data_IF_258211022823
#
_entry.id   IF_258211022823
#
_cell.length_a   1.000
_cell.length_b   1.000
_cell.length_c   1.000
_cell.angle_alpha   90.00
_cell.angle_beta   90.00
_cell.angle_gamma   90.00
#
_symmetry.space_group_name_H-M   'P 1'
#
loop_
_entity.id
_entity.type
_entity.pdbx_description
1 polymer ?
#
# COMPACT_ATOMS: atom_id res chain seq x y z
N UNK A 1 -22.53 24.28 0.88
CA UNK A 1 -21.12 22.97 0.91
C UNK A 1 -20.18 23.42 1.02
N UNK A 2 -19.50 23.11 2.27
CA UNK A 2 -18.34 23.27 2.49
C UNK A 2 -17.15 23.00 1.81
N UNK A 3 -16.16 23.94 1.12
CA UNK A 3 -15.30 23.34 0.07
C UNK A 3 -14.13 21.97 0.30
N UNK A 4 -14.23 21.39 1.78
CA UNK A 4 -14.30 20.69 1.70
C UNK A 4 -14.62 19.53 1.64
N UNK A 5 -15.78 19.48 1.74
CA UNK A 5 -16.81 18.32 1.02
C UNK A 5 -17.12 17.99 -0.16
N UNK A 6 -17.02 19.29 -0.86
CA UNK A 6 -16.55 18.65 -2.51
C UNK A 6 -15.26 17.57 -3.01
N UNK A 7 -14.01 18.38 -2.07
CA UNK A 7 -12.93 17.63 -2.54
C UNK A 7 -13.19 15.85 -1.70
N UNK A 8 -13.58 16.01 -1.17
CA UNK A 8 -14.23 14.26 -0.57
C UNK A 8 -15.04 13.73 -1.30
N UNK A 9 -15.80 14.10 -2.04
CA UNK A 9 -16.69 13.97 -2.97
C UNK A 9 -16.25 13.57 -4.24
N UNK A 10 -15.53 14.36 -4.81
CA UNK A 10 -14.88 14.49 -6.07
C UNK A 10 -13.68 13.20 -5.92
N UNK A 11 -12.69 12.99 -4.50
CA UNK A 11 -11.94 11.89 -4.43
C UNK A 11 -12.62 10.36 -4.93
N UNK A 12 -13.92 10.42 -3.72
CA UNK A 12 -14.92 9.63 -3.62
C UNK A 12 -15.81 8.87 -4.99
N UNK A 13 -15.88 10.05 -5.80
CA UNK A 13 -16.02 9.76 -7.24
C UNK A 13 -15.11 9.35 -8.29
N UNK A 14 -14.20 9.83 -8.13
CA UNK A 14 -12.93 9.23 -9.25
C UNK A 14 -12.95 7.81 -8.47
N UNK A 15 -12.82 6.86 -7.23
CA UNK A 15 -12.93 6.09 -6.76
C UNK A 15 -13.77 5.19 -7.49
N UNK A 16 -15.16 5.23 -7.47
CA UNK A 16 -15.83 4.48 -8.28
C UNK A 16 -15.92 4.34 -9.42
N UNK A 17 -15.40 5.90 -9.70
CA UNK A 17 -15.37 5.26 -11.43
C UNK A 17 -14.09 4.41 -11.98
N UNK A 18 -13.12 4.77 -11.27
CA UNK A 18 -11.59 3.41 -11.49
C UNK A 18 -12.38 2.45 -10.79
N UNK A 19 -13.08 1.76 -10.14
CA UNK A 19 -14.11 0.71 -9.76
C UNK A 19 -14.66 0.31 -10.65
N UNK A 20 -15.86 1.23 -11.39
CA UNK A 20 -16.49 0.51 -12.55
C UNK A 20 -15.89 0.14 -13.45
N UNK A 21 -14.91 1.21 -14.17
CA UNK A 21 -13.93 1.20 -15.19
C UNK A 21 -13.24 -0.31 -14.93
N UNK A 22 -12.49 -0.68 -14.25
CA UNK A 22 -11.58 -1.66 -14.04
C UNK A 22 -12.75 -2.82 -14.21
N UNK A 23 -13.61 -2.80 -13.59
CA UNK A 23 -15.11 -4.01 -13.29
C UNK A 23 -15.17 -4.24 -15.10
N UNK A 24 -15.13 -3.07 -15.71
CA UNK A 24 -16.29 -3.18 -17.27
C UNK A 24 -15.02 -3.60 -17.70
N UNK A 25 -13.23 -3.33 -17.70
CA UNK A 25 -12.42 -3.78 -18.22
C UNK A 25 -12.03 -5.22 -18.15
N UNK A 26 -12.05 -5.88 -17.14
CA UNK A 26 -12.12 -6.83 -16.52
C UNK A 26 -12.74 -7.96 -17.12
N UNK A 27 -14.42 -7.47 -17.18
CA UNK A 27 -15.31 -8.08 -17.89
C UNK A 27 -15.32 -7.73 -19.57
N UNK A 28 -15.28 -7.50 -20.02
CA UNK A 28 -14.47 -6.98 -21.46
C UNK A 28 -13.50 -7.73 -21.99
N UNK A 29 -12.32 -7.60 -21.31
CA UNK A 29 -11.05 -8.48 -21.81
C UNK A 29 -10.87 -9.27 -20.76
N UNK A 30 -10.47 -10.47 -21.35
CA UNK A 30 -9.77 -11.55 -20.60
C UNK A 30 -8.83 -10.82 -20.20
N UNK A 31 -8.42 -11.40 -18.31
CA UNK A 31 -6.80 -10.87 -17.81
C UNK A 31 -5.91 -10.90 -18.98
N UNK A 32 -5.76 -12.04 -19.70
CA UNK A 32 -4.74 -11.82 -21.03
C UNK A 32 -4.36 -11.58 -22.06
N UNK A 33 -5.99 -11.16 -22.56
CA UNK A 33 -5.99 -9.56 -23.52
C UNK A 33 -5.47 -8.38 -22.65
N UNK A 34 -6.10 -8.00 -21.87
CA UNK A 34 -5.14 -6.65 -20.63
C UNK A 34 -3.90 -6.61 -20.92
N UNK A 35 -3.78 -8.22 -20.33
CA UNK A 35 -1.64 -8.26 -20.43
C UNK A 35 -0.87 -7.85 -21.46
N UNK A 36 -1.94 -8.63 -22.85
CA UNK A 36 -0.64 -8.88 -24.23
C UNK A 36 -1.20 -7.18 -24.73
N UNK A 37 -2.50 -6.70 -24.30
CA UNK A 37 -2.31 -5.21 -24.63
C UNK A 37 -1.55 -3.89 -24.02
N UNK A 38 -1.12 -4.61 -22.65
CA UNK A 38 -0.06 -3.33 -21.91
C UNK A 38 1.47 -4.20 -22.50
N UNK A 39 1.82 -5.32 -22.54
CA UNK A 39 2.76 -6.48 -22.80
C UNK A 39 3.86 -5.80 -21.53
N UNK A 40 5.14 -6.83 -21.77
CA UNK A 40 5.89 -7.43 -20.20
C UNK A 40 6.24 -5.74 -19.62
N UNK A 41 6.87 -5.28 -20.32
CA UNK A 41 7.47 -3.94 -19.52
C UNK A 41 6.67 -2.86 -18.93
N UNK A 42 5.33 -2.81 -19.76
CA UNK A 42 4.60 -2.04 -19.53
C UNK A 42 3.64 -2.30 -18.25
N UNK A 43 3.08 -3.63 -18.07
CA UNK A 43 2.67 -4.09 -16.97
C UNK A 43 3.09 -4.51 -15.13
N UNK A 44 4.58 -4.33 -15.19
CA UNK A 44 5.57 -3.81 -13.81
C UNK A 44 5.62 -2.90 -14.06
N UNK A 45 5.68 -2.19 -15.07
CA UNK A 45 5.36 -0.24 -14.76
C UNK A 45 4.24 0.01 -13.94
N UNK A 46 2.93 -0.20 -14.62
CA UNK A 46 1.28 -0.12 -13.91
C UNK A 46 1.35 -0.67 -12.48
N UNK A 47 2.10 -1.63 -12.35
CA UNK A 47 2.33 -2.08 -10.58
C UNK A 47 2.73 -1.69 -9.79
N UNK A 48 4.14 -0.61 -9.92
CA UNK A 48 4.90 -0.14 -9.93
C UNK A 48 4.38 1.37 -9.60
N UNK A 49 3.74 1.94 -10.69
CA UNK A 49 2.93 2.94 -10.41
C UNK A 49 1.14 2.87 -9.51
N UNK A 50 0.01 1.57 -9.25
CA UNK A 50 -0.73 2.01 -8.75
C UNK A 50 -0.26 1.31 -7.30
N UNK A 51 1.16 1.00 -7.40
CA UNK A 51 1.66 0.91 -5.86
C UNK A 51 1.92 2.45 -5.28
N UNK A 52 2.77 2.92 -5.81
CA UNK A 52 2.65 4.15 -5.53
C UNK A 52 1.81 5.51 -4.84
N UNK A 53 0.70 5.19 -5.98
CA UNK A 53 -0.51 6.09 -5.80
C UNK A 53 -0.89 5.56 -4.28
N UNK A 54 -1.04 4.09 -4.34
CA UNK A 54 -1.45 3.37 -3.20
C UNK A 54 -1.42 3.89 -1.74
N UNK A 55 0.67 3.68 -1.82
CA UNK A 55 1.15 4.24 -1.25
C UNK A 55 1.40 5.95 -0.05
N UNK A 56 0.80 6.71 -1.04
CA UNK A 56 0.28 8.11 -1.18
C UNK A 56 -1.23 8.20 -0.33
N UNK A 57 -1.73 7.17 -0.62
CA UNK A 57 -3.52 6.92 -0.01
C UNK A 57 -4.01 5.75 -0.22
N UNK A 58 -4.65 5.97 1.22
CA UNK A 58 -5.66 4.51 1.67
C UNK A 58 -6.95 4.47 0.99
N UNK A 59 -7.28 4.96 0.23
CA UNK A 59 -8.97 5.67 -0.63
C UNK A 59 -8.07 4.20 -2.02
N UNK A 60 -7.01 4.52 -2.62
CA UNK A 60 -6.17 3.90 -3.52
C UNK A 60 -5.71 2.37 -3.84
N UNK A 61 -5.42 1.98 -2.65
CA UNK A 61 -5.48 0.65 -1.88
C UNK A 61 -5.86 -0.72 -2.63
N UNK A 62 -7.47 -0.52 -2.63
CA UNK A 62 -8.42 -1.41 -2.92
C UNK A 62 -8.23 -1.39 -4.81
N UNK A 63 -8.30 -0.43 -5.22
CA UNK A 63 -7.78 -0.07 -6.46
C UNK A 63 -6.24 -0.78 -7.03
N UNK A 64 -5.47 -0.52 -6.47
CA UNK A 64 -4.22 -1.10 -6.59
C UNK A 64 -4.41 -2.75 -6.39
N UNK A 65 -5.00 -3.56 -5.14
CA UNK A 65 -4.79 -4.61 -5.08
C UNK A 65 -5.28 -5.41 -6.36
N UNK A 66 -6.80 -4.85 -7.20
CA UNK A 66 -7.27 -5.44 -8.14
C UNK A 66 -6.15 -5.39 -9.29
N UNK A 67 -5.06 -4.30 -9.32
CA UNK A 67 -4.54 -4.04 -10.84
C UNK A 67 -3.22 -5.56 -10.45
N UNK A 68 -2.57 -5.64 -8.94
CA UNK A 68 -2.20 -6.71 -8.79
C UNK A 68 -2.27 -8.16 -9.28
N UNK A 69 -3.55 -8.37 -8.50
CA UNK A 69 -4.49 -8.88 -9.40
C UNK A 69 -4.55 -10.00 -10.46
N UNK A 70 -5.22 -8.94 -11.58
CA UNK A 70 -5.24 -8.97 -12.90
C UNK A 70 -4.01 -9.08 -13.51
N UNK A 71 -2.52 -8.70 -13.12
CA UNK A 71 -1.30 -8.62 -13.88
C UNK A 71 -1.00 -10.13 -13.64
N UNK A 72 -1.26 -11.04 -12.22
CA UNK A 72 -0.65 -11.85 -11.87
C UNK A 72 -1.82 -13.14 -12.56
N UNK A 73 -2.83 -12.78 -13.05
CA UNK A 73 -3.68 -13.69 -13.91
C UNK A 73 -3.21 -13.42 -14.81
N UNK A 74 -3.25 -12.54 -15.73
CA UNK A 74 -2.36 -12.35 -16.96
C UNK A 74 -1.20 -13.37 -17.45
N UNK A 75 -0.92 -13.57 -16.39
CA UNK A 75 0.54 -14.39 -16.46
C UNK A 75 1.98 -13.67 -16.21
N UNK A 76 2.23 -12.69 -15.90
CA UNK A 76 3.21 -12.17 -15.01
C UNK A 76 3.64 -12.29 -14.03
N UNK A 77 5.24 -12.48 -13.74
CA UNK A 77 6.10 -13.24 -12.91
C UNK A 77 5.59 -12.26 -11.45
N UNK A 78 4.91 -13.64 -10.42
CA UNK A 78 4.49 -12.84 -9.38
C UNK A 78 5.82 -12.21 -8.18
N UNK A 79 6.88 -12.76 -8.82
CA UNK A 79 7.99 -12.75 -8.22
C UNK A 79 8.08 -10.98 -8.38
N UNK A 80 8.06 -10.99 -9.64
CA UNK A 80 8.67 -9.70 -10.03
C UNK A 80 7.78 -8.71 -9.66
N UNK A 81 6.41 -8.41 -9.36
CA UNK A 81 4.98 -7.80 -9.25
C UNK A 81 5.66 -7.81 -7.77
N UNK A 82 5.63 -8.92 -6.92
CA UNK A 82 6.14 -8.34 -5.42
C UNK A 82 6.87 -7.23 -5.63
N UNK A 83 7.89 -7.56 -6.35
CA UNK A 83 9.62 -6.68 -5.71
C UNK A 83 8.82 -5.15 -6.27
N UNK A 84 8.30 -5.11 -7.61
CA UNK A 84 7.93 -3.50 -8.04
C UNK A 84 7.13 -2.85 -7.44
N UNK A 85 6.00 -3.86 -7.20
CA UNK A 85 4.52 -3.54 -6.11
C UNK A 85 5.23 -2.62 -4.96
N UNK A 86 6.21 -3.85 -4.13
CA UNK A 86 6.75 -3.13 -2.88
C UNK A 86 7.62 -1.80 -2.93
N UNK A 87 8.38 -1.67 -4.07
CA UNK A 87 9.35 -0.36 -3.97
C UNK A 87 8.64 0.94 -3.90
N UNK A 88 7.49 0.79 -5.29
CA UNK A 88 6.30 1.65 -5.36
C UNK A 88 5.62 2.03 -3.85
N UNK A 89 4.56 0.84 -3.56
CA UNK A 89 4.56 1.03 -2.10
C UNK A 89 5.58 1.92 -0.58
N UNK A 90 6.94 1.48 -0.98
CA UNK A 90 7.82 1.86 -0.52
C UNK A 90 8.23 3.54 -0.48
N UNK A 91 8.24 4.14 -1.69
CA UNK A 91 8.06 5.69 -1.86
C UNK A 91 7.07 6.25 -1.69
N UNK A 92 5.67 5.73 -2.14
CA UNK A 92 4.52 6.32 -1.37
C UNK A 92 4.78 6.31 0.11
N UNK A 93 4.74 5.41 1.15
CA UNK A 93 4.64 4.82 2.10
C UNK A 93 5.56 5.91 2.70
N UNK A 94 6.87 6.17 1.97
CA UNK A 94 8.08 7.41 2.67
C UNK A 94 6.66 8.34 2.83
N UNK A 95 6.57 9.37 1.82
CA UNK A 95 5.63 10.52 1.63
C UNK A 95 4.74 10.53 2.70
N UNK A 96 4.37 9.65 2.95
CA UNK A 96 2.73 9.27 4.40
C UNK A 96 3.60 8.98 6.15
N UNK A 97 5.06 8.90 5.68
CA UNK A 97 5.81 8.66 6.97
C UNK A 97 6.18 10.05 7.17
N UNK A 98 6.69 10.73 6.63
CA UNK A 98 7.50 12.19 6.17
C UNK A 98 6.21 13.27 7.13
N UNK A 99 5.18 12.87 6.14
CA UNK A 99 3.60 14.24 6.66
C UNK A 99 3.20 13.60 8.52
N UNK A 100 3.48 12.40 8.82
CA UNK A 100 3.73 11.98 10.22
C UNK A 100 4.81 12.45 10.93
N UNK A 101 5.75 12.33 10.17
CA UNK A 101 7.47 12.80 11.07
C UNK A 101 6.88 13.98 11.55
N UNK A 102 7.32 15.04 10.31
CA UNK A 102 6.98 16.85 10.60
C UNK A 102 5.61 17.23 10.98
N UNK A 103 4.52 16.49 10.73
CA UNK A 103 2.77 16.88 11.66
C UNK A 103 2.95 16.88 12.81
N UNK A 104 4.05 16.66 13.67
CA UNK A 104 4.10 16.01 14.98
C UNK A 104 4.24 17.55 15.57
N UNK A 105 4.71 18.63 14.86
CA UNK A 105 4.39 20.08 16.07
C UNK A 105 3.33 20.50 15.96
N UNK A 106 1.97 20.12 15.28
CA UNK A 106 1.27 20.16 14.52
C UNK A 106 -0.20 20.08 15.84
N UNK A 107 -0.03 18.84 16.22
CA UNK A 107 -0.25 18.14 17.47
C UNK A 107 -0.40 18.75 18.61
N UNK A 108 -1.80 18.60 19.85
CA UNK A 108 -2.24 19.74 20.95
C UNK A 108 -0.59 19.21 21.85
N UNK A 109 -0.60 19.82 22.62
CA UNK A 109 0.57 19.29 23.54
C UNK A 109 0.27 18.24 24.71
N UNK A 110 -1.14 18.07 24.90
CA UNK A 110 -1.53 16.98 25.35
C UNK A 110 -1.06 15.93 24.82
N UNK A 111 -1.28 15.76 23.67
CA UNK A 111 -1.08 14.78 22.38
C UNK A 111 0.52 14.46 22.68
N UNK A 112 1.15 15.09 22.07
CA UNK A 112 2.64 15.75 22.16
C UNK A 112 3.59 14.80 23.54
N UNK A 113 3.03 14.84 24.58
CA UNK A 113 3.38 14.50 25.81
C UNK A 113 2.85 12.57 25.67
N UNK A 114 1.91 12.53 25.22
CA UNK A 114 1.45 10.76 25.00
C UNK A 114 2.47 10.44 23.56
N UNK A 115 2.56 11.14 22.60
CA UNK A 115 3.52 10.84 21.92
C UNK A 115 4.88 10.44 22.13
N UNK A 116 5.54 11.21 23.05
CA UNK A 116 6.95 11.01 24.02
C UNK A 116 6.80 10.36 24.50
N UNK A 117 6.10 9.63 25.69
CA UNK A 117 5.54 8.32 26.22
C UNK A 117 5.96 6.93 25.83
N UNK A 118 5.43 7.46 24.14
CA UNK A 118 5.35 6.09 23.16
C UNK A 118 6.30 5.96 22.32
N UNK A 119 7.16 7.03 22.33
CA UNK A 119 8.21 7.06 21.52
C UNK A 119 9.40 6.38 22.61
N UNK A 120 9.35 6.87 23.79
CA UNK A 120 10.42 6.14 24.88
C UNK A 120 10.07 5.01 25.03
N UNK A 121 9.01 4.37 25.47
CA UNK A 121 8.28 2.61 25.09
C UNK A 121 8.98 2.48 24.43
N UNK A 122 8.67 2.56 22.76
CA UNK A 122 9.51 1.98 21.53
C UNK A 122 10.64 2.01 21.25
N UNK A 123 11.48 2.59 22.18
CA UNK A 123 13.20 2.81 21.97
C UNK A 123 13.75 1.96 23.00
N UNK A 124 12.55 1.74 24.34
CA UNK A 124 13.39 0.27 25.01
C UNK A 124 14.24 -0.79 24.40
N UNK A 125 15.40 -1.53 24.83
CA UNK A 125 15.73 -1.77 24.17
C UNK A 125 15.53 -3.25 24.22
N UNK A 126 14.58 -3.86 24.57
CA UNK A 126 13.80 -5.62 24.17
C UNK A 126 13.37 -5.37 22.81
N UNK A 127 12.76 -4.23 22.91
CA UNK A 127 11.53 -3.86 21.83
C UNK A 127 12.17 -3.31 20.26
N UNK A 128 13.55 -3.38 20.31
CA UNK A 128 14.16 -2.79 18.81
C UNK A 128 14.26 -3.52 17.99
N UNK A 129 14.27 -4.99 18.05
CA UNK A 129 13.54 -6.09 17.09
C UNK A 129 12.10 -6.45 17.12
N UNK A 130 11.43 -6.44 18.11
CA UNK A 130 10.59 -7.00 18.42
C UNK A 130 9.30 -6.34 17.36
N UNK A 131 9.67 -5.20 17.62
CA UNK A 131 8.56 -3.88 16.71
C UNK A 131 8.74 -3.83 14.91
N UNK A 132 9.66 -3.94 14.77
CA UNK A 132 10.33 -4.31 13.26
C UNK A 132 9.65 -5.54 13.21
N UNK A 133 9.27 -6.85 13.29
CA UNK A 133 8.78 -8.11 13.48
C UNK A 133 7.33 -7.61 13.31
N UNK A 134 6.29 -7.36 14.10
CA UNK A 134 5.24 -6.82 13.99
C UNK A 134 4.57 -6.13 12.92
N UNK A 135 5.65 -5.28 12.34
CA UNK A 135 5.66 -4.42 11.03
C UNK A 135 5.77 -5.06 9.85
N UNK A 136 6.32 -5.95 10.11
CA UNK A 136 6.80 -7.24 8.85
C UNK A 136 5.64 -8.08 9.12
N UNK A 137 5.05 -8.62 9.83
CA UNK A 137 3.96 -9.51 9.73
C UNK A 137 2.45 -8.85 9.34
N UNK A 138 2.84 -7.13 10.03
CA UNK A 138 1.40 -6.28 9.42
C UNK A 138 1.82 -5.82 7.95
N UNK A 139 2.08 -5.95 7.07
CA UNK A 139 2.75 -6.05 6.00
C UNK A 139 2.65 -7.26 4.87
N UNK A 140 2.57 -8.01 5.66
CA UNK A 140 2.33 -9.50 4.96
C UNK A 140 1.16 -9.90 4.41
N UNK A 141 0.72 -9.75 6.08
CA UNK A 141 -0.69 -10.78 6.03
C UNK A 141 -1.76 -9.98 6.48
N UNK A 142 -1.88 -8.61 6.78
CA UNK A 142 -2.98 -7.83 7.19
C UNK A 142 -3.19 -6.77 5.73
N UNK A 143 -4.59 -7.27 5.39
CA UNK A 143 -5.45 -6.22 3.88
C UNK A 143 -5.40 -4.94 4.21
N UNK A 144 -4.66 -4.15 5.16
CA UNK A 144 -5.10 -2.68 5.10
C UNK A 144 -3.95 -2.05 4.82
N UNK A 145 -4.63 -0.81 4.60
CA UNK A 145 -3.30 0.20 4.54
C UNK A 145 -2.68 0.80 5.44
N UNK A 146 -1.22 0.73 4.58
CA UNK A 146 0.45 1.09 5.36
C UNK A 146 -0.34 2.19 6.20
N UNK A 147 -0.64 3.17 5.52
CA UNK A 147 -0.69 4.58 5.73
C UNK A 147 -0.80 4.76 7.64
N UNK A 148 -1.54 3.89 8.25
CA UNK A 148 -1.80 3.74 9.63
C UNK A 148 -0.54 3.04 10.51
N UNK A 149 0.25 2.25 9.75
CA UNK A 149 1.73 2.05 10.84
C UNK A 149 2.62 3.24 10.43
N UNK A 150 2.66 3.83 8.95
CA UNK A 150 3.81 4.71 8.65
C UNK A 150 3.42 6.25 9.57
N UNK A 151 2.32 6.59 9.46
CA UNK A 151 1.89 8.09 9.91
C UNK A 151 2.13 7.95 11.52
N UNK A 152 1.28 6.37 11.87
CA UNK A 152 1.30 6.79 13.49
C UNK A 152 3.32 6.74 13.93
N UNK A 153 3.67 5.80 13.00
CA UNK A 153 5.11 5.62 13.84
C UNK A 153 5.58 6.54 13.28
N UNK A 154 5.46 7.70 12.45
CA UNK A 154 5.93 8.74 11.86
C UNK A 154 5.66 9.73 13.37
N UNK A 155 4.54 9.98 13.13
CA UNK A 155 4.26 10.42 14.36
C UNK A 155 5.01 10.57 15.92
N UNK A 156 4.91 9.37 16.00
CA UNK A 156 5.63 8.77 17.23
C UNK A 156 7.54 8.99 17.16
N UNK A 157 8.22 9.55 16.24
CA UNK A 157 9.01 9.43 15.60
C UNK A 157 9.82 8.40 15.54
N UNK A 158 9.56 7.18 15.56
CA UNK A 158 9.94 6.08 15.33
C UNK A 158 10.69 5.55 14.18
N UNK A 159 12.34 5.13 14.14
CA UNK A 159 13.27 5.61 13.60
C UNK A 159 12.78 4.83 11.63
N UNK A 160 12.93 6.05 10.52
CA UNK A 160 12.75 5.12 9.43
C UNK A 160 12.57 3.96 8.98
N UNK A 161 14.00 3.77 9.03
CA UNK A 161 14.18 2.29 8.52
C UNK A 161 13.85 0.92 9.38
N UNK A 162 13.45 1.17 10.54
CA UNK A 162 13.06 -0.16 11.52
C UNK A 162 11.36 -0.36 11.40
N UNK A 163 10.73 0.78 10.42
CA UNK A 163 9.65 0.85 9.87
C UNK A 163 9.57 0.05 8.22
N UNK A 164 10.23 1.20 7.76
CA UNK A 164 10.06 1.10 6.19
C UNK A 164 11.14 -0.19 5.67
N UNK A 165 12.00 -0.70 5.98
CA UNK A 165 12.59 -1.92 5.62
C UNK A 165 11.94 -3.28 5.88
N UNK A 166 11.10 -3.38 7.04
CA UNK A 166 10.40 -4.82 7.28
C UNK A 166 9.25 -4.07 6.62
N UNK A 167 8.72 -3.09 6.86
CA UNK A 167 7.40 -3.12 5.95
C UNK A 167 7.11 -3.48 4.54
N UNK A 168 8.23 -2.95 3.85
CA UNK A 168 8.48 -3.01 2.16
C UNK A 168 8.54 -4.37 2.04
N UNK A 169 9.39 -5.12 3.03
CA UNK A 169 9.93 -6.67 3.35
C UNK A 169 8.67 -7.27 2.97
N UNK A 170 7.39 -6.69 4.24
CA UNK A 170 6.13 -7.28 4.15
C UNK A 170 5.49 -7.36 3.03
N UNK A 171 5.54 -5.95 2.57
CA UNK A 171 4.83 -5.48 1.40
C UNK A 171 4.80 -6.79 0.32
N UNK A 172 6.40 -6.75 0.19
CA UNK A 172 6.67 -7.71 -1.03
C UNK A 172 6.08 -9.34 -1.21
N UNK A 173 5.82 -9.67 0.30
CA UNK A 173 5.08 -11.06 0.34
C UNK A 173 3.77 -10.94 0.29
N UNK A 174 3.31 -10.04 0.67
CA UNK A 174 1.38 -9.46 0.65
C UNK A 174 1.41 -9.46 -1.22
N UNK A 175 2.10 -8.68 -1.71
CA UNK A 175 1.88 -8.61 -3.23
C UNK A 175 2.12 -9.88 -3.99
N UNK A 176 3.20 -10.28 -3.58
CA UNK A 176 3.18 -11.70 -4.22
C UNK A 176 2.03 -13.16 -4.10
N UNK A 177 1.45 -12.65 -2.78
CA UNK A 177 0.31 -13.46 -2.68
C UNK A 177 -0.76 -13.34 -3.25
N UNK A 178 -1.10 -11.63 -3.13
CA UNK A 178 -1.78 -11.17 -4.41
C UNK A 178 -1.88 -11.56 -5.63
N UNK A 179 -0.77 -11.67 -6.38
CA UNK A 179 -0.23 -12.12 -7.67
C UNK A 179 -0.13 -13.07 -7.83
N UNK A 180 0.01 -14.32 -6.77
CA UNK A 180 -0.41 -15.61 -6.71
C UNK A 180 -1.66 -16.12 -6.91
N UNK A 181 -2.80 -15.45 -5.98
CA UNK A 181 -4.18 -15.10 -6.44
C UNK A 181 -4.50 -15.33 -7.09
N UNK A 182 -4.40 -14.37 -8.06
CA UNK A 182 -4.43 -13.87 -9.29
C UNK A 182 -4.11 -15.11 -10.74
N UNK A 183 -2.87 -15.92 -10.26
CA UNK A 183 -2.39 -16.86 -11.53
C UNK A 183 -3.50 -17.58 -10.97
N UNK A 184 -3.31 -18.02 -10.30
CA UNK A 184 -4.08 -19.57 -9.41
C UNK A 184 -5.36 -19.76 -9.07
N UNK A 185 -5.77 -18.68 -8.62
CA UNK A 185 -7.41 -18.59 -8.14
C UNK A 185 -8.44 -18.39 -9.09
N UNK A 186 -8.19 -17.65 -10.50
CA UNK A 186 -8.77 -17.46 -11.37
C UNK A 186 -9.22 -18.62 -12.27
N UNK A 187 -8.48 -19.70 -12.02
CA UNK A 187 -8.72 -21.45 -12.67
C UNK A 187 -9.61 -21.99 -11.77
N UNK A 188 -10.09 -21.32 -10.58
CA UNK A 188 -11.29 -22.25 -9.96
C UNK A 188 -12.93 -21.33 -10.01
N UNK A 189 -12.77 -19.85 -10.51
CA UNK A 189 -13.97 -19.73 -10.82
C UNK A 189 -14.25 -19.42 -12.41
N UNK A 190 -13.78 -19.82 -12.99
CA UNK A 190 -14.23 -19.79 -14.50
C UNK A 190 -14.42 -21.28 -14.62
#
# INVERSE_FOLDING_TARGET
MTAKYKKQLTAFGFFLLFLVVWTLLVYQFSPNEIVERLGVRNGYTLAFVAAFLAGISTFTSAPYALVVITLGAGGFSPFFIGLVSALGLFLGDSTSYFLGYYGHHVVPNGLQEELQKVHTWLMARKRVWTIPVFIFLYGAFFPFSNDLVVISFGLARYPFWRVMAPLALGSVIFNMILAYLGKYGLGYFL
#
